data_IF_682028966061
#
_entry.id   IF_682028966061
#
_cell.length_a   1.000
_cell.length_b   1.000
_cell.length_c   1.000
_cell.angle_alpha   90.00
_cell.angle_beta   90.00
_cell.angle_gamma   90.00
#
_symmetry.space_group_name_H-M   'P 1'
#
loop_
_entity.id
_entity.type
_entity.pdbx_description
1 polymer ?
#
# COMPACT_ATOMS: atom_id res chain seq x y z
N UNK A 1 13.30 -6.79 2.76
CA UNK A 1 14.33 -6.95 1.64
C UNK A 1 13.12 -6.64 0.22
N UNK A 2 12.06 -6.89 0.14
CA UNK A 2 11.31 -7.57 -0.78
C UNK A 2 10.99 -6.18 -1.79
N UNK A 3 11.38 -5.00 -2.03
CA UNK A 3 10.89 -4.20 -2.60
C UNK A 3 12.24 -3.24 -3.54
N UNK A 4 13.28 -4.41 -3.65
CA UNK A 4 14.71 -3.81 -4.27
C UNK A 4 14.75 -4.63 -5.62
N UNK A 5 13.42 -4.01 -6.59
CA UNK A 5 13.28 -5.10 -8.00
C UNK A 5 14.30 -4.47 -8.86
N UNK A 6 14.83 -3.08 -8.85
CA UNK A 6 15.12 -2.18 -10.18
C UNK A 6 16.76 -2.41 -9.61
N UNK A 7 17.27 -3.10 -10.94
CA UNK A 7 18.86 -3.75 -11.30
C UNK A 7 19.77 -2.56 -11.60
N UNK A 8 19.18 -2.28 -12.62
CA UNK A 8 20.14 -1.29 -14.16
C UNK A 8 19.01 -0.19 -14.16
N UNK A 9 19.05 1.18 -14.37
CA UNK A 9 18.47 2.07 -15.25
C UNK A 9 19.32 2.76 -15.91
N UNK A 10 18.21 3.09 -17.42
CA UNK A 10 18.92 3.88 -18.39
C UNK A 10 17.87 4.81 -18.61
N UNK A 11 18.18 6.41 -18.57
CA UNK A 11 17.29 7.12 -18.29
C UNK A 11 17.60 8.22 -19.41
N UNK A 12 16.63 8.73 -20.26
CA UNK A 12 16.81 10.46 -20.51
C UNK A 12 15.53 11.42 -20.34
N UNK A 13 15.83 12.50 -20.02
CA UNK A 13 14.75 13.46 -20.20
C UNK A 13 12.98 13.18 -20.67
N UNK A 14 12.10 12.64 -20.22
CA UNK A 14 10.74 12.18 -20.59
C UNK A 14 10.90 10.87 -20.27
N UNK A 15 11.83 9.41 -20.31
CA UNK A 15 11.59 8.29 -20.53
C UNK A 15 12.92 7.52 -19.74
N UNK A 16 12.46 6.62 -19.01
CA UNK A 16 13.37 5.97 -18.48
C UNK A 16 12.55 4.18 -18.84
N UNK A 17 14.04 3.17 -18.34
CA UNK A 17 14.16 2.10 -18.64
C UNK A 17 14.79 1.30 -17.67
N UNK A 18 14.00 0.67 -16.89
CA UNK A 18 14.90 -0.22 -15.94
C UNK A 18 14.80 -1.58 -16.40
N UNK A 19 15.60 -2.38 -16.26
CA UNK A 19 15.64 -3.51 -16.25
C UNK A 19 15.66 -4.05 -14.30
N UNK A 20 14.69 -5.00 -14.25
CA UNK A 20 14.07 -5.64 -12.69
C UNK A 20 14.79 -7.52 -12.53
N UNK A 21 15.12 -7.06 -11.79
CA UNK A 21 15.68 -8.36 -11.21
C UNK A 21 14.20 -9.10 -9.98
N UNK A 22 13.67 -10.40 -10.69
CA UNK A 22 12.69 -11.01 -9.77
C UNK A 22 13.29 -11.25 -8.49
N UNK A 23 12.48 -11.12 -7.41
CA UNK A 23 12.65 -11.86 -6.24
C UNK A 23 12.66 -13.23 -6.23
N UNK A 24 13.41 -14.35 -5.38
CA UNK A 24 12.46 -15.36 -5.20
C UNK A 24 11.24 -15.85 -5.20
N UNK A 25 10.60 -16.46 -6.02
CA UNK A 25 8.80 -16.38 -6.26
C UNK A 25 8.77 -17.39 -4.85
N UNK A 26 7.96 -17.01 -3.77
CA UNK A 26 7.13 -17.45 -2.52
C UNK A 26 7.52 -18.92 -2.71
N UNK A 27 7.72 -20.14 -2.18
CA UNK A 27 7.49 -21.50 -2.69
C UNK A 27 5.90 -21.50 -2.62
N UNK A 28 5.36 -22.25 -3.80
CA UNK A 28 4.05 -22.57 -3.45
C UNK A 28 3.03 -21.95 -4.83
N UNK A 29 3.91 -21.13 -5.95
CA UNK A 29 3.37 -20.40 -6.67
C UNK A 29 2.72 -18.78 -5.86
N UNK A 30 2.91 -17.52 -7.30
CA UNK A 30 2.44 -16.06 -6.81
C UNK A 30 0.97 -16.18 -6.82
N UNK A 31 0.07 -15.77 -5.47
CA UNK A 31 -1.01 -15.75 -5.68
C UNK A 31 -1.56 -14.00 -6.40
N UNK A 32 -0.30 -13.56 -6.96
CA UNK A 32 -0.39 -12.40 -7.74
C UNK A 32 -0.32 -12.25 -8.88
N UNK A 33 -1.03 -11.64 -9.87
CA UNK A 33 -0.32 -11.49 -11.45
C UNK A 33 0.57 -11.42 -11.74
N UNK A 34 0.39 -9.45 -10.88
CA UNK A 34 2.02 -9.70 -10.84
C UNK A 34 2.63 -9.48 -9.33
N UNK A 35 3.79 -9.08 -8.95
CA UNK A 35 4.01 -8.76 -7.22
C UNK A 35 4.22 -7.43 -7.03
N UNK A 36 3.24 -7.29 -5.86
CA UNK A 36 3.06 -6.08 -5.43
C UNK A 36 4.21 -4.87 -5.49
N UNK A 37 5.41 -5.30 -5.16
CA UNK A 37 6.88 -5.17 -5.07
C UNK A 37 7.34 -4.21 -6.29
N UNK A 38 7.09 -5.19 -7.29
CA UNK A 38 7.03 -5.36 -8.91
C UNK A 38 6.42 -4.36 -9.61
N UNK A 39 5.17 -4.09 -8.77
CA UNK A 39 4.46 -2.96 -9.61
C UNK A 39 4.91 -1.79 -9.03
N UNK A 40 5.57 -1.48 -8.03
CA UNK A 40 5.56 -0.42 -6.85
C UNK A 40 6.83 0.24 -7.86
N UNK A 41 8.07 -0.78 -7.86
CA UNK A 41 9.20 -0.72 -8.74
C UNK A 41 8.84 -0.31 -10.73
N UNK A 42 7.72 -0.48 -10.63
CA UNK A 42 7.27 0.01 -12.07
C UNK A 42 7.18 1.27 -11.60
N UNK A 43 6.28 1.80 -10.83
CA UNK A 43 5.96 3.31 -10.61
C UNK A 43 7.09 4.14 -10.45
N UNK A 44 8.05 3.72 -9.52
CA UNK A 44 9.23 4.19 -9.31
C UNK A 44 9.82 4.74 -10.88
N UNK A 45 9.97 3.71 -11.76
CA UNK A 45 10.17 3.29 -12.75
C UNK A 45 10.11 5.03 -13.37
N UNK A 46 9.03 5.94 -13.42
CA UNK A 46 8.35 6.94 -13.74
C UNK A 46 8.98 8.03 -13.95
N UNK A 47 9.19 7.96 -12.27
CA UNK A 47 9.96 8.89 -11.79
C UNK A 47 11.57 9.32 -11.78
N UNK A 48 12.24 8.23 -12.70
CA UNK A 48 13.39 8.09 -13.36
C UNK A 48 13.57 9.08 -14.42
N UNK A 49 12.22 9.30 -15.12
CA UNK A 49 12.18 9.85 -16.33
C UNK A 49 12.27 11.63 -16.33
N UNK A 50 12.51 12.09 -14.62
CA UNK A 50 11.66 13.74 -14.64
C UNK A 50 13.06 14.11 -15.63
N UNK A 51 12.63 15.64 -15.76
CA UNK A 51 14.08 16.59 -16.12
C UNK A 51 14.36 16.73 -15.11
N UNK A 52 15.53 17.24 -15.60
CA UNK A 52 16.50 17.67 -14.03
C UNK A 52 16.64 17.00 -13.15
N UNK A 53 16.28 15.61 -12.89
CA UNK A 53 17.48 14.11 -12.35
C UNK A 53 18.67 15.05 -11.03
N UNK A 54 19.00 15.66 -11.46
CA UNK A 54 20.64 16.06 -11.72
C UNK A 54 20.71 17.75 -10.93
N UNK A 55 19.92 18.52 -11.68
CA UNK A 55 19.45 19.54 -11.71
C UNK A 55 18.73 20.33 -10.75
N UNK A 56 17.40 19.61 -10.08
CA UNK A 56 16.43 19.97 -9.04
C UNK A 56 17.14 19.59 -7.78
N UNK A 57 17.48 20.49 -6.98
CA UNK A 57 18.04 20.62 -5.82
C UNK A 57 16.78 20.06 -4.91
N UNK A 58 15.45 19.49 -5.35
CA UNK A 58 14.44 19.19 -4.63
C UNK A 58 14.02 17.89 -4.45
N UNK A 59 14.80 16.90 -4.37
CA UNK A 59 14.73 15.75 -3.53
C UNK A 59 15.89 15.80 -2.02
N UNK A 60 15.10 17.73 -1.25
CA UNK A 60 14.71 17.35 0.03
C UNK A 60 14.33 15.98 0.37
N UNK A 61 15.32 15.53 1.52
CA UNK A 61 14.53 13.97 2.45
C UNK A 61 13.37 14.24 2.38
N UNK A 62 12.89 15.34 2.82
CA UNK A 62 10.98 15.87 3.12
C UNK A 62 10.24 15.60 2.01
N UNK A 63 10.77 15.39 0.74
CA UNK A 63 9.21 15.43 -0.18
C UNK A 63 9.85 13.63 -0.58
N UNK A 64 8.24 13.15 -1.21
CA UNK A 64 8.24 11.92 -1.63
C UNK A 64 7.19 12.24 -3.14
N UNK A 65 7.10 11.24 -3.98
CA UNK A 65 6.26 11.14 -5.28
C UNK A 65 5.37 9.96 -4.21
N UNK A 66 4.14 9.99 -4.71
CA UNK A 66 2.84 8.65 -4.36
C UNK A 66 2.22 8.86 -5.20
N UNK A 67 2.26 7.24 -5.93
CA UNK A 67 1.43 6.91 -6.45
C UNK A 67 -0.43 7.45 -5.92
N UNK A 68 -1.09 8.09 -7.08
CA UNK A 68 -2.27 9.04 -6.51
C UNK A 68 -3.86 8.02 -7.51
N UNK A 69 -3.21 7.72 -8.81
CA UNK A 69 -4.57 6.75 -10.14
C UNK A 69 -3.74 6.69 -10.90
N UNK A 70 -4.25 5.38 -11.55
CA UNK A 70 -3.96 4.79 -12.63
C UNK A 70 -4.93 4.73 -13.85
N UNK A 71 -4.74 5.08 -14.96
CA UNK A 71 -6.17 5.12 -16.17
C UNK A 71 -6.46 4.24 -16.57
N UNK A 72 -5.55 3.00 -16.54
CA UNK A 72 -5.95 1.37 -16.78
C UNK A 72 -4.83 0.34 -16.75
N UNK A 73 -5.18 -0.41 -16.14
CA UNK A 73 -4.11 -1.57 -16.09
C UNK A 73 -4.61 -2.70 -17.23
N UNK A 74 -3.70 -3.09 -18.03
CA UNK A 74 -3.69 -4.55 -18.85
C UNK A 74 -2.78 -5.25 -18.19
N UNK A 75 -3.19 -6.79 -18.21
CA UNK A 75 -2.33 -7.86 -18.15
C UNK A 75 -2.69 -8.35 -19.24
N UNK A 76 -1.33 -8.99 -19.91
CA UNK A 76 -1.26 -9.89 -21.29
C UNK A 76 -0.83 -11.30 -21.13
N UNK A 77 0.04 -11.65 -20.14
CA UNK A 77 0.19 -12.98 -19.83
C UNK A 77 1.15 -13.16 -18.42
N UNK A 78 0.98 -14.16 -18.34
CA UNK A 78 1.80 -14.65 -16.76
C UNK A 78 3.58 -13.87 -17.05
N UNK A 79 3.44 -13.83 -15.46
CA UNK A 79 4.95 -13.07 -15.32
C UNK A 79 6.06 -14.08 -14.58
N UNK A 80 6.86 -15.15 -15.74
CA UNK A 80 7.38 -16.28 -15.08
C UNK A 80 8.54 -16.55 -14.69
N UNK A 81 9.06 -15.15 -13.69
CA UNK A 81 10.33 -15.48 -13.28
C UNK A 81 10.83 -15.10 -14.00
N UNK A 82 11.31 -14.85 -15.07
CA UNK A 82 12.65 -14.30 -15.85
C UNK A 82 13.19 -12.68 -15.66
N UNK A 83 14.07 -12.42 -16.79
CA UNK A 83 14.39 -11.20 -16.40
C UNK A 83 13.39 -10.03 -17.03
N UNK A 84 13.00 -8.92 -16.22
CA UNK A 84 11.90 -8.31 -16.81
C UNK A 84 12.70 -6.66 -17.11
N UNK A 85 11.75 -5.75 -18.10
CA UNK A 85 12.10 -4.51 -18.17
C UNK A 85 10.95 -3.69 -17.71
N UNK A 86 11.14 -2.60 -17.26
CA UNK A 86 10.11 -1.77 -17.25
C UNK A 86 10.32 -0.32 -17.85
N UNK A 87 9.95 -0.11 -18.84
CA UNK A 87 9.76 1.19 -19.95
C UNK A 87 8.88 2.22 -19.07
N UNK A 88 9.22 3.22 -18.93
CA UNK A 88 8.61 4.45 -18.67
C UNK A 88 8.47 5.61 -19.46
N UNK A 89 7.05 6.43 -19.61
CA UNK A 89 7.21 7.49 -20.88
C UNK A 89 6.39 8.26 -20.13
N UNK A 90 7.04 9.16 -19.69
CA UNK A 90 6.00 10.87 -18.91
C UNK A 90 5.40 11.19 -20.41
N UNK A 91 4.22 11.95 -19.77
CA UNK A 91 2.94 12.27 -20.46
C UNK A 91 3.42 13.85 -20.36
N UNK A 92 3.32 13.76 -18.84
CA UNK A 92 2.93 15.55 -18.52
C UNK A 92 3.69 15.31 -17.33
N UNK A 93 4.14 16.79 -16.90
CA UNK A 93 4.98 16.74 -15.85
C UNK A 93 4.45 18.61 -15.10
N UNK A 94 3.95 18.99 -13.63
CA UNK A 94 3.73 20.35 -13.35
C UNK A 94 4.88 20.39 -12.27
N UNK A 95 5.00 21.65 -12.27
CA UNK A 95 5.67 22.80 -10.87
C UNK A 95 5.12 22.19 -9.48
N UNK A 96 4.04 22.24 -9.69
CA UNK A 96 3.13 22.07 -8.52
C UNK A 96 3.37 20.32 -7.97
N UNK A 97 3.80 19.34 -8.47
CA UNK A 97 4.60 18.31 -8.68
C UNK A 97 3.41 16.97 -8.65
N UNK A 98 3.01 17.69 -10.22
CA UNK A 98 1.76 15.97 -10.65
C UNK A 98 2.95 15.65 -12.03
N UNK A 99 2.71 14.15 -11.59
CA UNK A 99 3.24 13.82 -12.71
C UNK A 99 2.37 12.69 -13.53
N UNK A 100 2.42 12.39 -14.62
CA UNK A 100 1.38 11.71 -15.42
C UNK A 100 2.17 10.64 -16.38
N UNK A 101 2.40 9.96 -16.29
CA UNK A 101 2.77 8.82 -17.63
C UNK A 101 2.74 7.31 -18.04
N UNK A 102 3.17 6.66 -18.53
CA UNK A 102 2.79 5.03 -19.35
C UNK A 102 4.10 4.27 -19.02
N UNK A 103 3.38 3.14 -18.30
CA UNK A 103 4.28 2.13 -18.22
C UNK A 103 4.16 0.74 -18.66
N UNK A 104 5.33 0.47 -19.60
CA UNK A 104 5.25 -1.11 -20.46
C UNK A 104 6.34 -2.12 -19.29
N UNK A 105 5.92 -3.30 -19.12
CA UNK A 105 6.47 -4.05 -18.57
C UNK A 105 6.83 -5.17 -19.21
N UNK A 106 7.76 -5.84 -20.05
CA UNK A 106 8.67 -6.73 -20.53
C UNK A 106 9.16 -7.47 -20.33
N UNK A 107 8.99 -8.95 -20.81
CA UNK A 107 9.95 -9.81 -20.75
C UNK A 107 11.39 -10.15 -21.36
N UNK A 108 12.28 -10.82 -21.72
CA UNK A 108 13.02 -11.18 -22.51
C UNK A 108 13.26 -11.29 -23.60
N UNK A 109 12.11 -11.60 -24.32
CA UNK A 109 11.41 -11.51 -25.82
C UNK A 109 11.21 -10.12 -26.13
N UNK A 110 11.12 -9.10 -25.66
CA UNK A 110 10.08 -8.20 -25.39
C UNK A 110 9.01 -7.98 -25.77
N UNK A 111 8.11 -8.93 -25.38
CA UNK A 111 6.85 -9.19 -25.30
C UNK A 111 6.19 -8.51 -24.23
N UNK A 112 5.29 -7.91 -24.40
CA UNK A 112 4.70 -6.94 -23.51
C UNK A 112 3.74 -7.93 -22.64
N UNK A 113 4.32 -7.70 -21.21
CA UNK A 113 3.80 -8.61 -19.74
C UNK A 113 2.23 -7.98 -19.13
N UNK A 114 2.63 -6.35 -18.73
CA UNK A 114 1.72 -5.48 -18.43
C UNK A 114 2.24 -4.48 -18.91
N UNK A 115 1.09 -3.66 -18.91
CA UNK A 115 0.98 -1.57 -19.22
C UNK A 115 0.11 -1.24 -18.20
N UNK A 116 0.31 0.00 -17.62
CA UNK A 116 -0.19 1.29 -16.99
C UNK A 116 -0.48 2.46 -17.87
N UNK A 117 -1.49 2.89 -17.64
CA UNK A 117 -2.03 4.27 -18.87
C UNK A 117 -2.29 5.02 -17.99
N UNK A 118 -1.97 5.94 -18.10
CA UNK A 118 -1.98 7.34 -17.00
C UNK A 118 -2.03 6.64 -15.71
N UNK A 119 -1.13 6.59 -15.36
CA UNK A 119 -0.05 6.82 -13.78
C UNK A 119 -0.12 7.77 -13.19
N UNK A 120 -0.47 8.38 -12.00
CA UNK A 120 -0.28 9.78 -11.93
C UNK A 120 0.62 9.67 -10.47
N UNK A 121 1.26 10.48 -10.31
CA UNK A 121 2.34 10.44 -9.06
C UNK A 121 2.23 11.77 -8.48
N UNK A 122 1.90 12.08 -7.12
CA UNK A 122 2.14 13.25 -6.60
C UNK A 122 2.78 13.55 -5.46
N UNK A 123 3.99 14.92 -5.67
CA UNK A 123 4.85 15.11 -4.85
C UNK A 123 3.66 15.66 -3.49
N UNK A 124 4.28 14.87 -2.34
CA UNK A 124 3.98 15.61 -0.92
C UNK A 124 5.07 15.50 -0.04
N UNK A 125 4.57 16.18 1.07
CA UNK A 125 5.54 16.25 1.98
C UNK A 125 5.53 15.12 2.78
N UNK A 126 6.71 14.65 2.90
CA UNK A 126 7.15 13.40 3.84
C UNK A 126 6.45 13.41 5.53
N UNK A 127 6.18 14.25 5.94
CA UNK A 127 5.59 14.77 7.06
C UNK A 127 4.14 14.67 7.44
N UNK A 128 3.59 14.63 5.82
CA UNK A 128 1.99 14.57 5.78
C UNK A 128 1.91 13.01 5.81
N UNK A 129 2.27 12.20 5.43
CA UNK A 129 2.66 10.70 5.45
C UNK A 129 2.90 9.85 6.39
N UNK A 130 3.96 10.75 7.50
CA UNK A 130 4.39 9.68 8.52
C UNK A 130 3.57 10.38 9.48
N UNK A 131 2.81 11.63 9.28
CA UNK A 131 1.99 12.05 10.66
C UNK A 131 0.51 11.04 10.69
N UNK A 132 0.30 10.41 9.69
CA UNK A 132 -1.01 9.58 9.66
C UNK A 132 0.01 8.44 10.64
N UNK A 133 1.51 7.88 10.30
CA UNK A 133 1.63 6.44 10.72
C UNK A 133 2.23 6.84 12.62
N UNK A 134 2.36 8.56 12.81
CA UNK A 134 2.45 8.95 14.36
C UNK A 134 1.37 8.79 15.25
N UNK A 135 0.33 8.88 14.74
CA UNK A 135 -1.71 8.17 15.11
C UNK A 135 -2.26 7.65 15.28
N UNK A 136 -1.26 6.29 14.62
CA UNK A 136 -1.82 4.89 14.69
C UNK A 136 -1.95 4.58 16.26
N UNK A 137 -1.50 5.29 17.45
CA UNK A 137 -1.81 5.00 18.50
C UNK A 137 -3.33 5.52 18.77
N UNK A 138 -3.67 6.37 18.16
CA UNK A 138 -5.01 7.66 18.60
C UNK A 138 -6.11 6.25 17.64
N UNK A 139 -5.67 5.85 16.37
CA UNK A 139 -6.64 4.72 16.42
C UNK A 139 -6.89 3.30 16.45
N UNK A 140 -5.83 2.95 17.36
CA UNK A 140 -6.30 1.65 18.39
C UNK A 140 -6.56 1.59 19.81
N UNK A 141 -7.77 1.30 20.07
CA UNK A 141 -8.52 1.34 21.00
C UNK A 141 -8.07 -0.47 21.67
N UNK A 142 -8.16 -0.31 23.05
CA UNK A 142 -7.85 -1.64 23.81
C UNK A 142 -8.82 -1.29 24.71
N UNK A 143 -9.39 -3.08 25.51
CA UNK A 143 -10.22 -2.95 26.74
C UNK A 143 -9.28 -2.84 27.83
N UNK A 144 -9.98 -1.86 28.63
CA UNK A 144 -9.58 -1.49 30.05
C UNK A 144 -10.51 -1.56 30.72
N UNK A 145 -10.11 -2.90 32.06
CA UNK A 145 -10.68 -2.69 33.13
C UNK A 145 -10.57 -1.86 33.98
N UNK A 146 -11.49 -1.18 34.24
CA UNK A 146 -11.30 -0.04 35.43
C UNK A 146 -12.26 -0.96 36.90
N UNK A 147 -11.54 -1.26 38.02
CA UNK A 147 -12.30 -1.49 39.15
C UNK A 147 -13.43 -0.99 39.20
N UNK A 148 -14.70 -1.09 39.33
CA UNK A 148 -15.40 -0.47 39.78
C UNK A 148 -15.93 -0.99 41.18
N UNK A 149 -16.04 -0.16 41.73
CA UNK A 149 -16.40 -0.07 43.67
C UNK A 149 -18.17 -0.79 42.90
N UNK A 150 -18.00 -2.69 44.08
CA UNK A 150 -19.25 -3.10 44.09
C UNK A 150 -20.58 -2.46 44.20
N UNK A 151 -21.71 -2.88 43.41
CA UNK A 151 -22.57 -1.60 43.71
C UNK A 151 -23.49 -1.92 44.59
N UNK A 152 -24.02 -0.92 45.42
CA UNK A 152 -24.19 -0.94 46.41
C UNK A 152 -25.43 -2.02 46.63
N UNK A 153 -25.30 -2.83 47.89
CA UNK A 153 -25.95 -4.05 48.33
C UNK A 153 -27.42 -3.89 48.21
N UNK A 154 -28.19 -4.89 46.99
CA UNK A 154 -29.41 -4.45 46.32
C UNK A 154 -30.41 -4.71 47.92
N UNK A 155 -30.71 -4.10 48.63
CA UNK A 155 -31.70 -4.60 49.80
C UNK A 155 -32.33 -6.01 49.28
N UNK A 156 -32.48 -6.91 49.31
CA UNK A 156 -33.22 -8.08 48.80
C UNK A 156 -34.81 -7.54 49.40
N UNK A 157 -35.47 -7.33 48.32
CA UNK A 157 -36.92 -7.68 47.87
C UNK A 157 -37.03 -8.16 48.88
N UNK A 158 -38.23 -7.76 49.83
CA UNK A 158 -39.16 -8.59 50.78
C UNK A 158 -39.80 -9.66 49.78
N UNK A 159 -39.89 -10.49 50.59
CA UNK A 159 -41.00 -11.74 50.18
C UNK A 159 -42.56 -11.22 49.91
N UNK A 160 -42.46 -10.60 48.62
CA UNK A 160 -43.79 -10.35 48.49
C UNK A 160 -43.85 -9.30 47.85
N UNK A 161 -42.18 -7.90 47.07
CA UNK A 161 -42.13 -7.11 46.96
C UNK A 161 -42.20 -7.09 45.27
N UNK A 162 -41.66 -8.20 44.88
CA UNK A 162 -40.73 -8.65 43.27
C UNK A 162 -42.37 -8.96 42.86
N UNK A 163 -42.54 -7.96 41.95
CA UNK A 163 -43.55 -8.30 40.53
C UNK A 163 -42.64 -9.65 40.11
N UNK A 164 -43.76 -10.52 39.67
CA UNK A 164 -43.55 -12.13 39.37
C UNK A 164 -42.41 -11.60 37.99
N UNK A 165 -41.40 -10.99 37.63
CA UNK A 165 -40.98 -11.83 36.77
C UNK A 165 -39.81 -12.54 35.87
N UNK A 166 -40.41 -13.97 34.97
CA UNK A 166 -39.31 -15.11 35.11
C UNK A 166 -37.93 -14.27 34.59
N UNK A 167 -37.37 -14.97 35.03
CA UNK A 167 -36.02 -15.27 34.21
C UNK A 167 -35.73 -16.63 34.03
N UNK A 168 -34.38 -16.26 32.41
CA UNK A 168 -34.25 -17.21 32.14
C UNK A 168 -32.95 -17.40 31.84
N UNK A 169 -32.00 -17.90 33.30
CA UNK A 169 -30.54 -18.20 33.12
C UNK A 169 -30.47 -19.39 32.41
N UNK A 170 -29.43 -18.73 31.60
CA UNK A 170 -28.56 -19.84 30.05
C UNK A 170 -27.74 -20.22 30.72
N UNK A 171 -27.04 -21.80 30.56
CA UNK A 171 -25.42 -21.81 30.66
C UNK A 171 -24.99 -22.59 29.82
N UNK A 172 -23.60 -22.75 29.48
CA UNK A 172 -23.24 -23.57 28.66
C UNK A 172 -22.81 -25.12 29.38
N UNK A 173 -22.28 -25.85 28.64
CA UNK A 173 -22.33 -27.01 29.36
C UNK A 173 -21.25 -27.18 30.18
N UNK A 174 -20.32 -26.55 30.79
CA UNK A 174 -19.69 -25.86 31.93
C UNK A 174 -20.13 -25.76 33.14
N UNK A 175 -21.85 -25.19 32.77
CA UNK A 175 -22.42 -24.56 34.03
C UNK A 175 -22.53 -23.11 34.05
N UNK A 176 -22.92 -22.36 35.11
CA UNK A 176 -22.86 -21.23 35.70
C UNK A 176 -21.55 -20.78 36.62
#
# INVERSE_FOLDING_TARGET
DEFRWIAKVRRRDGEALCEMRPGPAPDGGSKYQLHPGLIDSCFQTLGLGLPGWGSLGGFTSEKIYIPLSVGGVCFNGPCDGGRLWCHARLREFSEEGLIVGDLRLLDEAGRVVAEFDALCLRLVDRTAVSGAAENVSEWLYEVRWEAQPPPPARQAAEPGEVSARRWLILADGRGV
#
